data_IF_119608780502
#
_entry.id   IF_119608780502
#
_cell.length_a   1.000
_cell.length_b   1.000
_cell.length_c   1.000
_cell.angle_alpha   90.00
_cell.angle_beta   90.00
_cell.angle_gamma   90.00
#
_symmetry.space_group_name_H-M   'P 1'
#
loop_
_entity.id
_entity.type
_entity.pdbx_description
1 polymer ?
#
# COMPACT_ATOMS: atom_id res chain seq x y z
N UNK A 1 -16.18 6.34 9.78
CA UNK A 1 -16.63 5.85 8.00
C UNK A 1 -15.17 6.07 7.63
N UNK A 2 -14.81 4.53 7.45
CA UNK A 2 -13.46 4.64 6.34
C UNK A 2 -13.96 5.13 4.98
N UNK A 3 -12.46 5.71 4.34
CA UNK A 3 -12.67 5.79 2.88
C UNK A 3 -12.35 4.87 2.44
N UNK A 4 -12.59 3.54 1.90
CA UNK A 4 -12.09 2.56 1.29
C UNK A 4 -11.85 2.97 -0.15
N UNK A 5 -10.91 2.71 -0.85
CA UNK A 5 -10.32 2.40 -2.39
C UNK A 5 -10.31 1.13 -2.79
N UNK A 6 -10.76 0.96 -3.84
CA UNK A 6 -10.64 -0.27 -4.44
C UNK A 6 -10.23 -0.52 -5.85
N UNK A 7 -8.96 -1.23 -6.29
CA UNK A 7 -8.67 -0.79 -7.07
C UNK A 7 -8.37 -2.10 -8.16
N UNK A 8 -9.48 -1.27 -9.30
CA UNK A 8 -9.53 -2.04 -10.77
C UNK A 8 -8.91 -2.01 -11.43
N UNK A 9 -8.38 -3.27 -12.47
CA UNK A 9 -7.89 -3.29 -13.87
C UNK A 9 -8.33 -2.09 -14.54
N UNK A 10 -9.39 -2.28 -15.24
CA UNK A 10 -10.04 -1.55 -15.94
C UNK A 10 -11.56 -1.23 -15.66
N UNK A 11 -12.31 -1.66 -15.08
CA UNK A 11 -13.55 -0.80 -13.94
C UNK A 11 -14.17 -2.49 -13.22
N UNK A 12 -15.23 -1.88 -13.12
CA UNK A 12 -16.41 -2.92 -12.85
C UNK A 12 -17.14 -3.69 -13.81
N UNK A 13 -17.74 -3.79 -14.21
CA UNK A 13 -18.08 -4.15 -15.67
C UNK A 13 -16.97 -5.48 -16.10
N UNK A 14 -15.87 -5.45 -15.90
CA UNK A 14 -15.06 -5.98 -16.62
C UNK A 14 -14.01 -6.79 -16.03
N UNK A 15 -14.00 -6.42 -14.51
CA UNK A 15 -13.20 -6.93 -13.57
C UNK A 15 -13.76 -6.88 -12.12
N UNK A 16 -13.51 -7.73 -11.68
CA UNK A 16 -13.57 -7.92 -10.40
C UNK A 16 -12.24 -6.69 -9.57
N UNK A 17 -12.75 -5.83 -8.37
CA UNK A 17 -11.49 -5.29 -7.85
C UNK A 17 -10.86 -6.41 -7.30
N UNK A 18 -9.24 -6.25 -7.05
CA UNK A 18 -8.40 -7.41 -6.53
C UNK A 18 -8.01 -6.64 -4.89
N UNK A 19 -8.00 -5.47 -5.04
CA UNK A 19 -6.98 -4.60 -3.70
C UNK A 19 -8.00 -3.59 -3.07
N UNK A 20 -8.33 -3.95 -1.34
CA UNK A 20 -8.40 -2.90 -0.89
C UNK A 20 -7.08 -1.93 -0.80
N UNK A 21 -7.27 -0.59 -1.06
CA UNK A 21 -5.86 0.42 -1.08
C UNK A 21 -5.70 0.89 0.27
N UNK A 22 -5.18 0.82 0.90
CA UNK A 22 -4.64 1.88 2.06
C UNK A 22 -3.37 2.78 1.74
N UNK A 23 -3.40 4.35 1.90
CA UNK A 23 -2.61 4.91 1.78
C UNK A 23 -2.40 5.77 2.94
N UNK A 24 -0.98 5.43 2.95
CA UNK A 24 0.28 6.16 4.08
C UNK A 24 1.10 6.81 3.22
N UNK A 25 1.39 8.14 3.84
CA UNK A 25 2.47 9.08 4.26
C UNK A 25 3.30 9.05 4.43
N UNK A 26 4.59 8.39 4.19
CA UNK A 26 6.29 8.67 4.77
C UNK A 26 7.01 9.47 4.41
N UNK A 27 7.83 10.02 5.16
CA UNK A 27 9.39 10.76 4.83
C UNK A 27 10.12 9.72 3.98
N UNK A 28 9.97 10.50 2.82
CA UNK A 28 10.79 9.41 1.98
C UNK A 28 12.49 9.29 1.99
N UNK A 29 12.84 9.68 3.08
CA UNK A 29 14.51 9.48 3.80
C UNK A 29 14.56 8.80 4.65
N UNK A 30 13.43 8.62 5.97
CA UNK A 30 13.64 8.36 6.96
C UNK A 30 12.35 7.35 7.39
N UNK A 31 11.33 6.82 5.93
CA UNK A 31 10.30 6.22 6.21
C UNK A 31 9.51 6.19 7.25
N UNK A 32 9.76 7.31 8.11
CA UNK A 32 8.66 7.31 9.11
C UNK A 32 7.33 7.87 8.41
N UNK A 33 6.15 7.18 9.37
CA UNK A 33 4.75 7.63 8.91
C UNK A 33 4.81 9.18 9.10
N UNK A 34 3.70 10.02 8.69
CA UNK A 34 3.30 10.92 9.12
C UNK A 34 2.10 10.57 9.38
N UNK A 35 1.46 10.46 10.81
CA UNK A 35 0.45 10.37 11.10
C UNK A 35 -0.85 11.73 11.19
N UNK A 36 -0.06 12.60 11.05
CA UNK A 36 -1.04 14.02 10.46
C UNK A 36 -1.09 14.36 8.72
N UNK A 37 -0.72 13.85 7.80
CA UNK A 37 -1.30 13.35 6.93
C UNK A 37 -1.88 11.98 6.47
N UNK A 38 -1.47 11.16 7.02
CA UNK A 38 -2.42 9.93 6.57
C UNK A 38 -3.80 10.16 6.52
N UNK A 39 -4.44 9.15 5.77
CA UNK A 39 -6.01 9.84 5.11
C UNK A 39 -6.90 9.31 6.63
N UNK A 40 -6.10 7.90 7.47
CA UNK A 40 -6.88 7.07 8.27
C UNK A 40 -5.77 7.29 9.46
N UNK A 41 -6.36 7.19 10.89
CA UNK A 41 -5.60 6.51 11.67
C UNK A 41 -5.98 4.96 11.81
N UNK A 42 -5.25 3.96 11.21
CA UNK A 42 -5.21 2.39 11.22
C UNK A 42 -4.76 2.62 12.80
N UNK A 43 -5.91 1.50 13.21
CA UNK A 43 -4.62 0.97 14.68
C UNK A 43 -5.07 -0.45 14.32
N UNK A 44 -4.70 -1.56 15.02
CA UNK A 44 -4.17 -2.89 14.77
C UNK A 44 -5.18 -3.36 14.84
N UNK A 45 -6.74 -3.06 15.36
CA UNK A 45 -7.99 -3.34 15.79
C UNK A 45 -9.05 -3.25 14.01
N UNK A 46 -9.14 -2.20 14.03
CA UNK A 46 -9.62 -1.57 12.43
C UNK A 46 -8.52 -2.63 10.99
N UNK A 47 -7.33 -2.68 11.75
CA UNK A 47 -6.80 -3.71 10.56
C UNK A 47 -6.72 -5.20 10.30
N UNK A 48 -6.86 -5.73 11.60
CA UNK A 48 -7.54 -6.65 11.89
C UNK A 48 -8.97 -7.23 11.62
N UNK A 49 -10.06 -6.14 12.03
CA UNK A 49 -11.35 -6.32 11.48
C UNK A 49 -11.47 -6.05 9.55
N UNK A 50 -10.38 -5.16 8.88
CA UNK A 50 -10.73 -5.07 7.71
C UNK A 50 -10.05 -6.67 6.69
N UNK A 51 -8.35 -7.17 7.68
CA UNK A 51 -8.42 -8.26 7.20
C UNK A 51 -9.43 -9.03 6.86
N UNK A 52 -10.15 -9.56 7.90
CA UNK A 52 -11.39 -10.60 7.98
C UNK A 52 -12.12 -10.28 7.10
N UNK A 53 -12.45 -8.45 6.44
CA UNK A 53 -13.68 -8.22 5.52
C UNK A 53 -12.89 -8.52 4.29
N UNK A 54 -11.73 -8.13 4.07
CA UNK A 54 -11.33 -8.51 3.10
C UNK A 54 -10.70 -9.77 2.25
N UNK A 55 -10.79 -10.79 3.59
CA UNK A 55 -10.60 -12.25 3.19
C UNK A 55 -12.13 -12.54 2.44
N UNK A 56 -13.61 -12.25 3.33
CA UNK A 56 -14.66 -12.74 3.07
C UNK A 56 -14.84 -12.03 1.50
N UNK A 57 -14.56 -11.13 1.43
CA UNK A 57 -14.72 -10.07 0.07
C UNK A 57 -13.74 -10.85 -1.22
N UNK A 58 -13.02 -11.65 -0.76
CA UNK A 58 -11.68 -12.10 -1.68
C UNK A 58 -11.13 -10.91 -1.95
N UNK A 59 -10.60 -10.50 -1.85
CA UNK A 59 -9.54 -9.10 -1.74
C UNK A 59 -8.18 -9.23 -0.38
N UNK A 60 -7.17 -8.36 -1.49
CA UNK A 60 -6.32 -8.25 -0.27
C UNK A 60 -6.10 -6.68 -0.49
N UNK A 61 -5.61 -6.92 0.69
CA UNK A 61 -4.69 -5.00 1.23
C UNK A 61 -3.70 -4.71 0.99
N UNK A 62 -4.09 -3.92 0.31
CA UNK A 62 -2.29 -2.98 -0.28
C UNK A 62 -2.45 -1.47 -0.22
N UNK A 63 -1.20 -1.42 0.64
CA UNK A 63 -0.82 -0.16 1.58
C UNK A 63 0.38 0.08 0.28
N UNK A 64 -0.06 1.54 -0.61
CA UNK A 64 0.21 1.94 -1.25
C UNK A 64 0.85 3.15 -0.25
N UNK A 65 1.96 3.45 -0.01
CA UNK A 65 3.24 4.15 0.38
C UNK A 65 3.36 5.26 -0.12
N UNK A 66 3.25 6.34 0.33
CA UNK A 66 3.23 8.24 -0.51
C UNK A 66 5.22 8.10 0.21
N UNK A 67 5.93 8.27 -0.61
CA UNK A 67 7.42 8.66 -0.03
C UNK A 67 7.25 9.90 -0.74
N UNK A 68 7.64 10.76 0.62
CA UNK A 68 7.39 12.49 0.49
C UNK A 68 8.60 12.67 0.53
N UNK A 69 9.37 13.42 -0.70
CA UNK A 69 10.54 13.88 -0.98
C UNK A 69 10.90 15.19 0.03
N UNK A 70 11.88 15.16 0.11
CA UNK A 70 12.68 15.70 1.55
C UNK A 70 13.11 17.53 1.25
N UNK A 71 12.97 17.42 -0.24
CA UNK A 71 12.86 18.89 -1.12
C UNK A 71 11.89 19.20 -0.75
N UNK A 72 10.69 18.16 -1.22
CA UNK A 72 9.05 18.93 -1.27
C UNK A 72 8.98 19.97 0.17
N UNK A 73 9.18 20.98 0.61
CA UNK A 73 8.83 21.92 1.93
C UNK A 73 7.52 21.03 2.53
N UNK A 74 7.45 20.79 3.80
CA UNK A 74 6.05 19.64 4.18
C UNK A 74 5.22 21.04 4.73
N UNK A 75 5.67 22.79 4.62
CA UNK A 75 4.95 23.83 4.57
C UNK A 75 4.12 24.23 3.70
N UNK A 76 4.76 24.04 2.38
CA UNK A 76 3.81 25.10 1.46
C UNK A 76 2.29 24.84 1.52
N UNK A 77 1.29 25.22 0.85
CA UNK A 77 -0.01 24.51 1.09
C UNK A 77 -0.18 24.87 -0.83
N UNK A 78 0.82 24.88 -1.56
CA UNK A 78 1.02 25.12 -2.38
C UNK A 78 2.33 23.96 -3.24
N UNK A 79 2.20 22.81 -3.51
CA UNK A 79 3.26 21.93 -4.19
C UNK A 79 2.93 22.27 -5.80
N UNK A 80 3.56 22.21 -6.80
CA UNK A 80 3.67 22.62 -7.86
C UNK A 80 3.48 21.06 -8.23
N UNK A 81 2.59 21.34 -9.73
CA UNK A 81 2.47 19.75 -10.55
C UNK A 81 4.00 19.29 -10.74
N UNK A 82 4.60 19.96 -11.23
CA UNK A 82 5.81 19.61 -11.43
C UNK A 82 6.80 18.68 -10.47
N UNK A 83 6.91 19.07 -9.35
CA UNK A 83 7.18 18.21 -8.09
C UNK A 83 6.45 16.90 -7.69
N UNK A 84 5.11 16.48 -8.74
CA UNK A 84 4.53 15.32 -8.74
C UNK A 84 5.82 14.05 -9.00
N UNK A 85 6.62 14.54 -9.89
CA UNK A 85 7.52 13.45 -10.29
C UNK A 85 8.86 13.45 -9.10
N UNK A 86 8.85 13.91 -8.14
CA UNK A 86 9.95 13.69 -7.12
C UNK A 86 9.20 12.71 -5.98
N UNK A 87 7.89 12.30 -5.83
CA UNK A 87 7.28 11.37 -5.15
C UNK A 87 7.26 10.17 -5.80
N UNK A 88 7.33 8.69 -4.62
CA UNK A 88 7.70 8.08 -5.38
C UNK A 88 6.54 6.69 -4.66
N UNK A 89 6.27 5.63 -4.82
CA UNK A 89 5.21 4.98 -4.39
C UNK A 89 5.68 3.76 -3.78
N UNK A 90 6.08 3.35 -2.75
CA UNK A 90 5.91 2.17 -2.48
C UNK A 90 4.85 1.03 -2.23
N UNK A 91 5.12 0.13 -2.75
CA UNK A 91 3.54 -0.74 -2.30
C UNK A 91 3.81 -2.04 -1.84
N UNK A 92 3.05 -2.25 -0.24
CA UNK A 92 2.94 -3.33 0.32
C UNK A 92 2.33 -4.32 0.73
N UNK A 93 1.83 -5.45 -0.28
CA UNK A 93 1.13 -6.37 0.36
C UNK A 93 0.74 -7.13 1.30
N UNK A 94 -0.34 -6.52 2.06
CA UNK A 94 -0.57 -7.48 3.21
C UNK A 94 -0.89 -8.72 3.23
N UNK A 95 -0.32 -9.64 3.48
CA UNK A 95 -0.59 -11.24 4.01
C UNK A 95 -0.31 -11.87 4.72
N UNK A 96 -1.52 -12.92 5.22
CA UNK A 96 -0.98 -14.43 6.21
C UNK A 96 0.16 -14.69 5.55
N UNK A 97 1.60 -14.81 6.87
CA UNK A 97 2.65 -15.39 6.64
C UNK A 97 2.06 -17.27 6.63
N UNK A 98 2.85 -17.36 5.25
CA UNK A 98 2.48 -18.94 5.03
C UNK A 98 4.02 -19.87 5.01
N UNK A 99 4.15 -20.14 5.74
CA UNK A 99 5.66 -20.75 5.48
C UNK A 99 6.12 -21.66 4.18
N UNK A 100 4.61 -22.14 3.33
CA UNK A 100 4.92 -23.26 2.58
C UNK A 100 5.24 -22.38 1.25
N UNK A 101 4.82 -20.99 1.19
CA UNK A 101 5.01 -20.32 -0.19
C UNK A 101 6.35 -19.98 -0.19
N UNK A 102 7.36 -20.23 0.85
CA UNK A 102 8.87 -19.73 0.91
C UNK A 102 9.50 -20.58 -0.36
N UNK A 103 9.16 -21.65 -0.32
CA UNK A 103 9.90 -22.72 -0.98
C UNK A 103 9.93 -22.40 -2.31
N UNK A 104 8.95 -22.32 -3.00
CA UNK A 104 9.07 -21.77 -4.23
C UNK A 104 9.78 -20.30 -5.10
N UNK A 105 10.09 -19.70 -4.10
CA UNK A 105 11.19 -18.86 -4.18
C UNK A 105 12.72 -18.83 -4.27
N UNK A 106 13.06 -19.94 -3.91
CA UNK A 106 14.45 -20.45 -3.32
C UNK A 106 14.95 -21.73 -4.06
N UNK A 107 13.74 -22.27 -5.24
CA UNK A 107 14.19 -23.65 -5.63
C UNK A 107 14.43 -22.79 -7.59
N UNK A 108 13.92 -22.01 -7.67
CA UNK A 108 14.70 -21.60 -9.15
C UNK A 108 16.21 -21.38 -9.84
N UNK A 109 17.00 -21.06 -8.28
CA UNK A 109 18.45 -21.11 -8.65
C UNK A 109 19.69 -22.05 -8.81
N UNK A 110 19.31 -23.39 -8.65
CA UNK A 110 19.73 -24.51 -8.25
C UNK A 110 19.90 -25.40 -9.40
N UNK A 111 19.67 -25.42 -10.84
CA UNK A 111 19.48 -25.82 -11.51
C UNK A 111 19.96 -25.59 -13.05
N UNK A 112 21.76 -25.23 -12.52
CA UNK A 112 22.36 -25.66 -13.43
C UNK A 112 23.96 -26.19 -13.62
N UNK A 113 23.96 -26.87 -13.37
CA UNK A 113 25.09 -27.98 -13.90
C UNK A 113 24.90 -29.25 -14.77
#
# INVERSE_FOLDING_TARGET
MFNILVLYKQGPPFYHASYIVIIDILDGDTLVTDQSKCMHKLTWNSLLGLERLSETAAKEILFAQVLWPSSALHTSNTLSVDSLSEFSVRELLWRRWNPKHNKDVEEEDDDSC
#
